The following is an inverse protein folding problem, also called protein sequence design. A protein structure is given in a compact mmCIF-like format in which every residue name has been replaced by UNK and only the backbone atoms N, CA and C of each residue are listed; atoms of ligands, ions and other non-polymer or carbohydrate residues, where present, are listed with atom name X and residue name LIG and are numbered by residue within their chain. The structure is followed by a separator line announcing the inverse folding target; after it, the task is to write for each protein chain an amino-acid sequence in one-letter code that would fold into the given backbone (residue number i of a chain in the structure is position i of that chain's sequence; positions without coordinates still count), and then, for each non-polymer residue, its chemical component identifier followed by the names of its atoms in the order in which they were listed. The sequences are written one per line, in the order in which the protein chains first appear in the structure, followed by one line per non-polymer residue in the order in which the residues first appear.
data_IF_474207784400
#
_entry.id   IF_474207784400
#
_cell.length_a   1.000
_cell.length_b   1.000
_cell.length_c   1.000
_cell.angle_alpha   90.00
_cell.angle_beta   90.00
_cell.angle_gamma   90.00
#
_symmetry.space_group_name_H-M   'P 1'
#
loop_
_entity.id
_entity.type
_entity.pdbx_description
1 polymer ?
#
# COMPACT_ATOMS: atom_id res chain seq x y z
N UNK A 1 35.18 6.34 -14.07
CA UNK A 1 34.36 6.39 -13.04
C UNK A 1 33.02 5.59 -13.52
N UNK A 2 33.30 4.62 -12.42
CA UNK A 2 32.32 3.17 -12.37
C UNK A 2 31.22 3.61 -11.80
N UNK A 3 29.69 3.79 -12.94
CA UNK A 3 28.41 3.37 -12.34
C UNK A 3 28.44 2.21 -11.66
N UNK A 4 28.40 2.21 -10.28
CA UNK A 4 28.18 1.45 -9.21
C UNK A 4 26.55 1.22 -9.12
N UNK A 5 26.03 0.25 -9.93
CA UNK A 5 24.24 -0.14 -10.18
C UNK A 5 24.04 -0.61 -8.28
N UNK A 6 23.13 0.69 -7.85
CA UNK A 6 22.63 0.19 -6.84
C UNK A 6 21.81 -0.94 -6.60
N UNK A 7 21.82 -2.58 -6.10
CA UNK A 7 21.24 -3.86 -6.00
C UNK A 7 20.30 -3.46 -4.97
N UNK A 8 18.72 -3.69 -5.64
CA UNK A 8 17.86 -3.35 -4.26
C UNK A 8 17.48 -4.63 -3.93
N UNK A 9 17.43 -5.20 -2.71
CA UNK A 9 17.08 -6.45 -2.47
C UNK A 9 14.99 -6.39 -2.06
N UNK A 10 14.71 -7.28 -1.83
CA UNK A 10 13.17 -7.39 -1.63
C UNK A 10 12.76 -8.46 -1.26
N UNK A 11 11.72 -9.06 -0.62
CA UNK A 11 10.74 -9.67 0.68
C UNK A 11 9.21 -9.32 0.49
N UNK A 12 9.01 -10.60 -0.18
CA UNK A 12 7.47 -10.47 0.14
C UNK A 12 6.46 -11.66 0.72
N UNK A 13 5.76 -11.10 1.45
CA UNK A 13 4.97 -11.52 2.63
C UNK A 13 3.72 -11.56 2.29
N UNK A 14 3.14 -12.53 2.11
CA UNK A 14 1.65 -12.90 2.07
C UNK A 14 0.91 -13.33 3.15
N UNK A 15 1.98 -14.03 3.54
CA UNK A 15 0.83 -14.85 4.99
C UNK A 15 1.31 -14.01 5.99
N UNK A 16 0.61 -13.87 7.12
CA UNK A 16 0.15 -13.13 8.44
C UNK A 16 1.20 -13.32 9.04
N UNK A 17 1.41 -14.49 9.32
CA UNK A 17 2.96 -14.54 10.35
C UNK A 17 3.97 -13.80 9.76
N UNK A 18 4.32 -14.26 8.32
CA UNK A 18 5.66 -14.39 7.66
C UNK A 18 5.50 -12.65 7.89
N UNK A 19 4.00 -11.70 7.47
CA UNK A 19 4.71 -9.92 7.32
C UNK A 19 4.82 -9.67 8.61
N UNK A 20 4.23 -10.32 9.96
CA UNK A 20 4.89 -9.44 11.42
C UNK A 20 5.87 -9.66 11.88
N UNK A 21 6.61 -11.19 11.32
CA UNK A 21 8.25 -11.67 11.99
C UNK A 21 8.87 -10.38 10.95
N UNK A 22 8.82 -10.51 9.71
CA UNK A 22 9.64 -9.73 8.50
C UNK A 22 9.35 -8.04 9.00
N UNK A 23 8.23 -7.85 9.54
CA UNK A 23 8.17 -5.97 9.99
C UNK A 23 8.44 -6.17 10.98
N UNK A 24 9.17 -6.78 12.01
CA UNK A 24 9.86 -6.45 13.01
C UNK A 24 11.46 -6.77 13.32
N UNK A 25 11.78 -7.20 11.86
CA UNK A 25 13.35 -6.98 11.97
C UNK A 25 13.82 -6.16 10.51
N UNK A 26 12.88 -5.13 10.06
CA UNK A 26 12.64 -4.27 9.57
C UNK A 26 13.20 -3.27 9.87
N UNK A 27 14.37 -2.12 9.20
CA UNK A 27 14.93 -1.36 9.89
C UNK A 27 15.04 0.76 9.01
N UNK A 28 15.91 1.18 9.69
CA UNK A 28 16.22 2.49 9.19
C UNK A 28 16.22 2.69 7.81
N UNK A 29 17.16 1.82 7.32
CA UNK A 29 17.78 1.55 6.04
C UNK A 29 16.70 0.74 5.12
N UNK A 30 15.56 0.24 5.60
CA UNK A 30 14.59 -0.20 4.67
C UNK A 30 13.27 0.05 4.32
N UNK A 31 12.57 -0.31 3.58
CA UNK A 31 11.27 0.48 3.11
C UNK A 31 10.16 -1.00 3.14
N UNK A 32 8.95 -0.59 3.76
CA UNK A 32 8.26 -1.43 3.72
C UNK A 32 6.78 -0.81 3.15
N UNK A 33 6.28 -1.78 2.28
CA UNK A 33 5.11 -1.03 1.21
C UNK A 33 3.94 -2.09 1.29
N UNK A 34 2.86 -1.62 2.20
CA UNK A 34 1.62 -2.15 2.75
C UNK A 34 0.86 -2.51 1.63
N UNK A 35 0.28 -3.18 0.86
CA UNK A 35 -0.84 -3.27 0.25
C UNK A 35 -2.19 -4.24 0.67
N UNK A 36 -3.36 -2.69 0.69
CA UNK A 36 -4.43 -3.59 1.07
C UNK A 36 -5.91 -2.44 0.05
N UNK A 37 -6.53 -2.87 -0.23
CA UNK A 37 -7.67 -2.32 -0.97
C UNK A 37 -8.50 -1.36 -0.03
N UNK A 38 -9.21 -2.14 1.00
CA UNK A 38 -9.91 -1.31 2.15
C UNK A 38 -9.31 -0.83 3.11
N UNK A 39 -7.80 -0.42 3.18
CA UNK A 39 -6.80 0.06 4.09
C UNK A 39 -7.06 -0.78 5.51
N UNK A 40 -7.97 -1.32 5.66
CA UNK A 40 -8.25 -2.30 6.73
C UNK A 40 -7.95 -3.46 7.60
N UNK A 41 -7.42 -4.04 6.46
CA UNK A 41 -6.94 -5.41 6.80
C UNK A 41 -5.82 -5.44 8.00
N UNK A 42 -6.33 -5.93 9.24
CA UNK A 42 -5.50 -5.66 10.43
C UNK A 42 -3.44 -6.23 10.33
N UNK A 43 -4.02 -7.39 9.89
CA UNK A 43 -2.18 -7.94 9.73
C UNK A 43 -0.71 -6.99 8.60
N UNK A 44 -1.84 -6.35 8.14
CA UNK A 44 -1.11 -5.37 6.95
C UNK A 44 -1.18 -3.86 7.93
N UNK A 45 -2.02 -3.73 8.22
CA UNK A 45 -1.67 -2.19 9.64
C UNK A 45 -0.63 -2.32 10.47
N UNK A 46 -0.80 -3.85 11.11
CA UNK A 46 -0.02 -4.11 12.12
C UNK A 46 2.14 -4.21 11.79
N UNK A 47 2.09 -5.06 10.65
CA UNK A 47 3.10 -5.33 10.13
C UNK A 47 4.20 -3.18 9.48
N UNK A 48 2.87 -2.84 9.22
CA UNK A 48 3.64 -1.12 8.67
C UNK A 48 3.41 -0.69 10.01
N UNK A 49 2.88 -0.42 11.02
CA UNK A 49 3.45 0.22 12.15
C UNK A 49 4.30 -0.40 12.97
N UNK A 50 4.92 -1.69 12.62
CA UNK A 50 5.84 -2.65 13.38
C UNK A 50 7.23 -2.34 12.90
N UNK A 51 7.05 -1.81 11.06
CA UNK A 51 7.91 -1.36 11.19
C UNK A 51 8.26 0.07 10.71
N UNK A 52 7.58 1.16 11.41
CA UNK A 52 7.61 2.20 12.03
C UNK A 52 8.16 2.57 12.89
N UNK A 53 7.91 2.36 13.58
CA UNK A 53 8.42 2.05 15.27
C UNK A 53 9.73 1.51 14.88
N UNK A 54 10.07 0.52 14.61
CA UNK A 54 12.29 0.40 14.18
C UNK A 54 12.67 1.34 13.24
N UNK A 55 11.97 1.90 12.69
CA UNK A 55 12.54 3.42 12.05
C UNK A 55 12.50 3.44 10.40
N UNK A 56 11.85 1.97 10.13
CA UNK A 56 11.69 2.02 8.68
C UNK A 56 10.96 3.13 7.99
N UNK A 57 11.09 3.29 6.80
CA UNK A 57 9.95 4.02 6.17
C UNK A 57 8.94 3.27 5.20
N UNK A 58 7.55 3.76 5.76
CA UNK A 58 6.28 2.74 5.10
C UNK A 58 6.02 3.81 4.36
N UNK A 59 5.16 2.53 3.13
CA UNK A 59 4.56 3.39 1.98
C UNK A 59 2.93 2.88 2.41
N UNK A 60 2.51 3.13 1.70
CA UNK A 60 0.96 1.92 1.19
C UNK A 60 0.59 2.25 0.10
N UNK A 61 -0.32 1.13 -0.58
CA UNK A 61 -0.81 1.30 -2.01
C UNK A 61 -2.40 0.87 -1.43
N UNK A 62 -3.75 1.76 -1.58
CA UNK A 62 -5.03 1.30 -1.31
C UNK A 62 -6.17 2.45 -1.79
N UNK A 63 -7.46 1.56 -1.87
CA UNK A 63 -8.30 2.79 -2.34
C UNK A 63 -9.07 3.28 -1.28
N UNK A 64 -8.49 3.06 -0.14
CA UNK A 64 -8.95 4.08 0.59
C UNK A 64 -8.42 5.31 1.67
N UNK A 65 -9.28 6.26 1.18
CA UNK A 65 -8.89 7.72 1.88
C UNK A 65 -8.34 8.21 2.78
N UNK A 66 -8.72 7.32 3.92
CA UNK A 66 -8.72 7.38 5.43
C UNK A 66 -8.65 6.75 6.34
N UNK A 67 -8.54 5.56 5.79
CA UNK A 67 -8.20 4.14 6.66
C UNK A 67 -7.07 4.23 7.31
N UNK A 68 -6.56 3.19 8.57
CA UNK A 68 -5.94 2.94 9.01
C UNK A 68 -4.10 2.96 8.39
N UNK A 69 -4.33 2.22 7.68
CA UNK A 69 -3.42 2.22 6.79
C UNK A 69 -2.13 3.32 6.36
N UNK A 70 -3.24 4.72 6.39
CA UNK A 70 -3.02 5.64 5.83
C UNK A 70 -2.03 6.42 6.97
N UNK A 71 -2.14 6.06 8.56
CA UNK A 71 -1.75 6.51 9.65
C UNK A 71 0.19 6.25 9.91
N UNK A 72 -0.47 4.49 9.07
CA UNK A 72 1.10 3.58 9.28
C UNK A 72 2.06 3.83 8.49
N UNK A 73 1.66 4.44 7.04
CA UNK A 73 1.97 5.01 6.06
C UNK A 73 2.69 6.22 5.71
N UNK A 74 3.91 6.98 5.49
CA UNK A 74 4.64 7.82 5.28
C UNK A 74 3.68 8.66 4.04
N UNK A 75 3.67 7.78 2.97
CA UNK A 75 3.24 8.24 1.31
C UNK A 75 2.16 6.97 1.28
N UNK A 76 1.06 7.37 0.54
CA UNK A 76 0.31 6.17 0.26
C UNK A 76 -0.56 6.67 -1.01
N UNK A 77 -0.28 5.88 -2.34
CA UNK A 77 -0.77 5.73 -3.38
C UNK A 77 -1.59 4.87 -3.30
N UNK A 78 -3.40 6.18 -3.78
CA UNK A 78 -4.74 5.85 -3.77
C UNK A 78 -4.32 4.93 -5.04
N UNK A 79 -5.57 3.72 -5.46
CA UNK A 79 -5.56 3.13 -6.26
C UNK A 79 -7.40 3.39 -6.67
N UNK A 80 -7.62 3.24 -8.02
CA UNK A 80 -9.55 2.95 -7.68
C UNK A 80 -10.25 1.73 -7.43
N UNK A 81 -11.10 1.49 -6.58
CA UNK A 81 -11.78 0.45 -6.41
C UNK A 81 -12.82 0.20 -7.42
N UNK A 82 -12.82 -0.59 -8.32
CA UNK A 82 -14.04 -0.60 -9.48
C UNK A 82 -15.40 -1.02 -8.72
N UNK A 83 -15.42 -1.51 -7.57
CA UNK A 83 -16.52 -2.43 -7.04
C UNK A 83 -17.16 -1.08 -6.58
N UNK A 84 -16.54 -0.08 -5.70
CA UNK A 84 -16.58 1.27 -5.31
C UNK A 84 -17.58 2.21 -6.63
N UNK A 85 -17.15 2.54 -7.64
CA UNK A 85 -16.87 2.78 -9.06
C UNK A 85 -18.48 1.91 -9.19
N UNK A 86 -18.56 1.05 -9.18
CA UNK A 86 -19.90 0.16 -9.63
C UNK A 86 -21.15 0.70 -9.07
N UNK A 87 -21.21 0.76 -7.39
CA UNK A 87 -21.76 1.37 -6.34
C UNK A 87 -22.20 2.58 -6.69
N UNK A 88 -21.81 3.21 -7.03
CA UNK A 88 -21.59 4.87 -7.11
C UNK A 88 -21.95 4.91 -8.47
N UNK A 89 -22.61 3.90 -9.28
CA UNK A 89 -22.61 4.56 -10.92
C UNK A 89 -23.23 3.21 -11.58
N UNK A 90 -24.55 3.12 -11.03
CA UNK A 90 -25.56 2.71 -11.79
C UNK A 90 -26.54 4.18 -12.18
N UNK A 91 -26.27 4.74 -13.07
CA UNK A 91 -26.33 5.44 -14.21
C UNK A 91 -25.93 4.73 -15.32
N UNK A 92 -27.09 3.98 -16.05
CA UNK A 92 -26.52 3.88 -16.95
C UNK A 92 -26.73 5.04 -18.67
N UNK A 93 -25.57 5.72 -18.45
CA UNK A 93 -25.31 6.48 -19.81
C UNK A 93 -24.39 6.14 -20.64
N UNK A 94 -24.14 5.19 -21.49
CA UNK A 94 -24.03 5.02 -22.66
C UNK A 94 -23.59 6.31 -23.67
N UNK A 95 -22.27 7.35 -23.29
CA UNK A 95 -21.61 7.98 -23.62
C UNK A 95 -21.07 8.08 -24.64
N UNK A 96 -22.22 8.34 -26.01
CA UNK A 96 -21.24 8.71 -27.08
C UNK A 96 -20.19 9.64 -26.83
N UNK A 97 -18.88 9.59 -27.01
CA UNK A 97 -17.60 10.45 -27.14
C UNK A 97 -18.14 11.46 -28.47
N UNK A 98 -18.61 12.50 -28.06
CA UNK A 98 -18.44 13.68 -28.94
C UNK A 98 -17.59 14.92 -28.44
N UNK A 99 -16.42 15.19 -29.34
CA UNK A 99 -15.61 15.92 -28.92
C UNK A 99 -16.10 16.97 -29.54
N UNK A 100 -16.34 18.17 -28.67
CA UNK A 100 -16.45 19.42 -29.16
C UNK A 100 -15.07 20.30 -28.61
#
# INVERSE_FOLDING_TARGET
MSQESAYIQTVTATESHMMLITSNIMNRDDLVIGISNSGNTIEVNRALLNAKKNGAKTAAINSDMIGPINQASLLTLHVEDSTKLAEGRFINSLGHYVCD
#
